data_IF_187098282963
#
_entry.id   IF_187098282963
#
_cell.length_a   1.000
_cell.length_b   1.000
_cell.length_c   1.000
_cell.angle_alpha   90.00
_cell.angle_beta   90.00
_cell.angle_gamma   90.00
#
_symmetry.space_group_name_H-M   'P 1'
#
loop_
_entity.id
_entity.type
_entity.pdbx_description
1 polymer ?
#
# COMPACT_ATOMS: atom_id res chain seq x y z
N UNK A 1 -38.65 -47.79 19.05
CA UNK A 1 -37.33 -46.89 19.14
C UNK A 1 -37.56 -46.08 18.29
N UNK A 2 -36.96 -45.34 18.59
CA UNK A 2 -37.39 -43.53 17.60
C UNK A 2 -36.34 -43.95 16.86
N UNK A 3 -36.98 -44.06 15.53
CA UNK A 3 -35.42 -43.99 14.44
C UNK A 3 -35.45 -42.04 14.32
N UNK A 4 -34.18 -41.15 14.98
CA UNK A 4 -34.11 -40.07 14.62
C UNK A 4 -32.95 -40.05 13.21
N UNK A 5 -34.34 -39.94 12.46
CA UNK A 5 -33.13 -39.16 11.11
C UNK A 5 -32.44 -38.09 11.19
N UNK A 6 -31.46 -37.56 11.19
CA UNK A 6 -30.84 -36.56 11.49
C UNK A 6 -31.72 -35.33 10.22
N UNK A 7 -32.26 -34.16 10.92
CA UNK A 7 -32.87 -33.16 10.31
C UNK A 7 -31.79 -32.43 8.69
N UNK A 8 -33.05 -32.60 7.79
CA UNK A 8 -32.60 -31.95 6.38
C UNK A 8 -32.32 -30.96 6.79
N UNK A 9 -31.13 -30.50 7.18
CA UNK A 9 -30.88 -28.98 6.94
C UNK A 9 -30.86 -28.26 5.37
N UNK A 10 -31.95 -28.08 5.58
CA UNK A 10 -32.57 -26.82 4.74
C UNK A 10 -31.30 -26.05 4.10
N UNK A 11 -30.66 -26.33 3.24
CA UNK A 11 -29.09 -25.45 2.68
C UNK A 11 -29.94 -24.17 1.73
N UNK A 12 -30.10 -22.84 2.93
CA UNK A 12 -30.77 -21.19 2.45
C UNK A 12 -29.97 -21.10 1.18
N UNK A 13 -30.21 -21.23 0.10
CA UNK A 13 -29.55 -20.44 -0.99
C UNK A 13 -28.51 -19.69 -0.82
N UNK A 14 -27.01 -20.13 -0.39
CA UNK A 14 -25.84 -18.81 -0.75
C UNK A 14 -25.87 -18.15 -1.88
N UNK A 15 -25.91 -16.55 -2.17
CA UNK A 15 -25.83 -15.59 -3.20
C UNK A 15 -24.47 -15.94 -3.48
N UNK A 16 -24.35 -15.98 -4.91
CA UNK A 16 -23.01 -16.45 -5.27
C UNK A 16 -22.45 -15.76 -6.26
N UNK A 17 -21.67 -14.65 -6.33
CA UNK A 17 -21.13 -13.87 -7.01
C UNK A 17 -19.63 -14.35 -7.91
N UNK A 18 -19.46 -13.97 -9.27
CA UNK A 18 -18.37 -14.34 -10.11
C UNK A 18 -17.10 -13.42 -9.39
N UNK A 19 -15.65 -13.59 -9.46
CA UNK A 19 -14.65 -12.71 -9.14
C UNK A 19 -14.73 -12.07 -10.03
N UNK A 20 -14.01 -10.70 -10.32
CA UNK A 20 -13.71 -9.94 -11.32
C UNK A 20 -11.91 -10.41 -11.44
N UNK A 21 -11.09 -10.16 -12.89
CA UNK A 21 -10.03 -10.23 -13.10
C UNK A 21 -9.38 -10.02 -11.94
N UNK A 22 -9.09 -8.54 -11.72
CA UNK A 22 -8.41 -8.10 -10.80
C UNK A 22 -8.64 -8.73 -9.28
N UNK A 23 -9.86 -8.73 -9.11
CA UNK A 23 -9.76 -9.46 -7.35
C UNK A 23 -9.48 -10.95 -7.27
N UNK A 24 -9.78 -11.76 -8.61
CA UNK A 24 -8.82 -13.27 -8.47
C UNK A 24 -7.24 -12.94 -7.98
N UNK A 25 -6.83 -12.21 -8.85
CA UNK A 25 -5.10 -11.96 -9.46
C UNK A 25 -4.95 -11.15 -7.67
N UNK A 26 -5.53 -10.62 -7.38
CA UNK A 26 -5.12 -9.83 -5.31
C UNK A 26 -5.21 -11.23 -4.53
N UNK A 27 -6.14 -11.69 -4.97
CA UNK A 27 -6.66 -12.75 -3.85
C UNK A 27 -5.33 -14.16 -3.86
N UNK A 28 -5.53 -14.43 -5.07
CA UNK A 28 -4.03 -14.93 -5.29
C UNK A 28 -2.59 -14.71 -4.89
N UNK A 29 -2.44 -13.61 -5.03
CA UNK A 29 -0.91 -12.59 -4.52
C UNK A 29 -0.88 -12.72 -3.01
N UNK A 30 -2.11 -12.33 -2.61
CA UNK A 30 -1.78 -12.05 -1.16
C UNK A 30 -2.24 -13.44 -0.46
N UNK A 31 -2.92 -14.58 -0.51
CA UNK A 31 -2.72 -15.68 -0.27
C UNK A 31 -1.04 -16.31 -0.51
N UNK A 32 -0.62 -16.22 -1.69
CA UNK A 32 0.71 -16.65 -1.78
C UNK A 32 1.90 -15.51 -0.48
N UNK A 33 1.41 -14.83 -0.45
CA UNK A 33 2.40 -13.65 0.35
C UNK A 33 2.22 -13.95 2.09
N UNK A 34 0.64 -14.45 2.27
CA UNK A 34 0.54 -14.82 3.88
C UNK A 34 1.18 -16.41 4.02
N UNK A 35 1.13 -17.08 2.68
CA UNK A 35 2.13 -18.94 3.18
C UNK A 35 3.40 -19.10 2.87
N UNK A 36 3.95 -17.79 1.86
CA UNK A 36 5.48 -18.11 1.96
C UNK A 36 6.69 -17.19 2.89
N UNK A 37 5.59 -16.25 3.54
CA UNK A 37 6.44 -15.46 4.67
C UNK A 37 5.79 -15.83 5.89
N UNK A 38 7.06 -15.72 6.95
CA UNK A 38 5.92 -16.05 8.29
C UNK A 38 6.19 -14.02 8.98
N UNK A 39 4.95 -13.98 8.65
CA UNK A 39 4.82 -12.38 9.21
C UNK A 39 4.91 -12.25 11.02
N UNK A 40 5.60 -11.06 11.72
CA UNK A 40 5.78 -10.44 12.30
C UNK A 40 4.83 -9.19 12.23
N UNK A 41 4.51 -8.47 13.65
CA UNK A 41 4.10 -7.29 13.74
C UNK A 41 4.42 -6.18 14.77
N UNK A 42 4.45 -5.57 14.82
CA UNK A 42 4.88 -3.93 15.47
C UNK A 42 4.40 -2.96 15.69
N UNK A 43 3.93 -2.20 16.61
CA UNK A 43 2.86 -1.27 16.57
C UNK A 43 4.00 -0.12 17.28
N UNK A 44 3.70 1.42 17.17
CA UNK A 44 4.65 2.14 18.20
C UNK A 44 3.07 3.28 17.70
N UNK A 45 2.96 4.38 18.62
CA UNK A 45 2.59 5.62 18.72
C UNK A 45 2.96 6.28 18.73
N UNK A 46 2.72 7.61 17.84
CA UNK A 46 3.51 8.89 17.29
C UNK A 46 2.94 9.90 17.44
N UNK A 47 3.25 10.55 17.73
CA UNK A 47 2.94 12.04 18.48
C UNK A 47 2.93 13.00 16.65
N UNK A 48 1.76 13.67 15.90
CA UNK A 48 2.10 13.89 14.73
C UNK A 48 1.62 15.40 14.69
N UNK A 49 1.68 16.23 15.97
CA UNK A 49 1.60 17.52 16.40
C UNK A 49 2.37 18.41 15.42
N UNK A 50 3.73 18.07 15.72
CA UNK A 50 4.27 18.72 14.83
C UNK A 50 4.15 18.90 13.54
N UNK A 51 4.03 17.21 12.69
CA UNK A 51 3.76 16.71 11.55
C UNK A 51 3.06 18.19 10.96
N UNK A 52 1.91 17.87 11.70
CA UNK A 52 0.64 18.64 11.02
C UNK A 52 0.85 20.11 11.16
N UNK A 53 1.47 20.55 11.87
CA UNK A 53 2.30 21.73 11.95
C UNK A 53 2.91 22.58 10.72
N UNK A 54 3.72 21.62 10.57
CA UNK A 54 5.07 21.27 9.18
C UNK A 54 4.40 21.49 8.01
N UNK A 55 2.94 21.09 7.99
CA UNK A 55 2.46 20.50 6.50
C UNK A 55 1.90 21.53 6.58
N UNK A 56 0.83 22.22 7.72
CA UNK A 56 0.25 23.94 7.30
C UNK A 56 0.99 24.88 6.63
N UNK A 57 2.82 25.22 7.46
CA UNK A 57 3.46 25.69 7.05
C UNK A 57 3.48 25.71 5.31
N UNK A 58 3.91 24.55 5.48
CA UNK A 58 4.19 23.83 3.75
C UNK A 58 2.98 24.62 2.85
N UNK A 59 1.85 24.32 3.01
CA UNK A 59 0.74 25.12 2.13
C UNK A 59 0.81 25.85 2.21
N UNK A 60 0.77 26.63 2.94
CA UNK A 60 1.25 28.32 3.12
C UNK A 60 1.74 28.98 2.01
N UNK A 61 3.11 28.39 2.50
CA UNK A 61 4.40 28.58 1.37
C UNK A 61 3.66 28.02 0.14
N UNK A 62 3.69 27.25 -0.35
CA UNK A 62 3.67 26.38 -1.45
C UNK A 62 1.76 26.20 -1.46
N UNK A 63 0.93 27.34 -2.32
CA UNK A 63 -0.33 26.82 -2.18
C UNK A 63 -0.62 26.23 -3.09
N UNK A 64 -0.22 26.20 -4.23
CA UNK A 64 -0.52 25.48 -5.49
C UNK A 64 0.00 23.66 -5.48
N UNK A 65 0.86 23.50 -3.98
CA UNK A 65 1.18 21.90 -3.84
C UNK A 65 0.62 21.36 -2.72
N UNK A 66 -0.12 20.22 -3.11
CA UNK A 66 -1.62 19.75 -2.04
C UNK A 66 -0.06 18.52 -1.44
N UNK A 67 0.63 19.00 -0.44
CA UNK A 67 1.33 18.44 0.58
C UNK A 67 0.52 17.77 1.76
N UNK A 68 1.16 16.72 2.20
CA UNK A 68 0.13 15.67 3.28
C UNK A 68 0.68 14.77 4.45
N UNK A 69 0.28 14.45 4.95
CA UNK A 69 0.95 13.33 5.73
C UNK A 69 1.46 12.25 4.90
N UNK A 70 0.67 11.87 4.01
CA UNK A 70 1.29 10.68 2.94
C UNK A 70 2.79 11.14 2.88
N UNK A 71 3.17 12.07 2.13
CA UNK A 71 4.56 12.49 1.47
C UNK A 71 5.63 12.46 2.99
N UNK A 72 4.96 12.76 3.62
CA UNK A 72 5.71 13.03 4.95
C UNK A 72 6.41 11.43 5.25
N UNK A 73 5.40 10.38 5.57
CA UNK A 73 5.31 9.33 5.51
C UNK A 73 6.32 8.63 4.54
N UNK A 74 6.41 8.47 3.56
CA UNK A 74 6.79 8.42 1.96
C UNK A 74 8.50 8.87 2.41
N UNK A 75 8.72 10.58 2.82
CA UNK A 75 10.03 10.48 2.79
C UNK A 75 10.54 9.49 4.58
N UNK A 76 10.04 9.91 5.48
CA UNK A 76 10.03 8.59 6.80
C UNK A 76 10.89 7.42 6.04
N UNK A 77 10.09 6.72 5.59
CA UNK A 77 10.23 5.38 4.89
C UNK A 77 11.38 5.95 4.36
N UNK A 78 11.47 6.28 3.17
CA UNK A 78 12.82 6.43 2.40
C UNK A 78 14.09 6.54 2.98
N UNK A 79 13.88 7.35 3.81
CA UNK A 79 15.02 7.87 4.62
C UNK A 79 15.34 6.57 5.76
N UNK A 80 14.86 6.17 6.68
CA UNK A 80 14.73 4.73 7.07
C UNK A 80 15.28 3.72 6.29
N UNK A 81 15.18 3.60 5.38
CA UNK A 81 15.54 2.00 3.96
C UNK A 81 16.64 2.55 3.40
N UNK A 82 16.90 3.84 3.12
CA UNK A 82 19.07 4.16 2.93
C UNK A 82 19.22 3.74 4.38
N UNK A 83 19.33 4.32 5.60
CA UNK A 83 20.26 3.57 6.77
C UNK A 83 19.89 2.03 7.19
N UNK A 84 18.90 1.33 6.96
CA UNK A 84 18.66 0.29 7.16
C UNK A 84 18.35 -0.80 5.52
N UNK A 85 19.72 -0.75 5.16
CA UNK A 85 19.15 -1.69 3.67
C UNK A 85 18.45 -3.00 4.06
N UNK A 86 18.63 -3.64 5.35
CA UNK A 86 17.75 -4.94 5.63
C UNK A 86 16.21 -4.62 5.30
N UNK A 87 15.89 -3.72 5.38
CA UNK A 87 14.56 -3.60 5.10
C UNK A 87 14.11 -3.32 3.78
N UNK A 88 14.89 -3.21 2.91
CA UNK A 88 14.70 -2.63 1.74
C UNK A 88 15.30 -3.90 0.71
N UNK A 89 14.98 -5.45 1.10
CA UNK A 89 15.79 -6.43 0.75
C UNK A 89 14.52 -7.43 -0.28
N UNK A 90 15.06 -8.67 -0.58
CA UNK A 90 14.26 -9.26 -1.37
C UNK A 90 14.95 -10.80 -1.02
N UNK A 91 14.22 -11.73 -0.63
CA UNK A 91 14.65 -12.88 -0.18
C UNK A 91 14.84 -13.86 -1.65
N UNK A 92 15.67 -14.22 -2.27
CA UNK A 92 15.75 -15.31 -3.33
C UNK A 92 16.50 -16.51 -3.22
N UNK A 93 15.26 -17.35 -2.99
CA UNK A 93 16.11 -18.29 -2.44
C UNK A 93 16.85 -18.62 -1.28
N UNK A 94 18.21 -18.50 -1.39
CA UNK A 94 19.14 -18.74 -0.49
C UNK A 94 19.71 -17.29 -0.49
N UNK A 95 19.27 -16.41 -1.41
CA UNK A 95 20.19 -15.37 -0.80
C UNK A 95 19.38 -14.09 -1.04
N UNK A 96 19.99 -13.04 -0.08
CA UNK A 96 19.14 -11.77 0.38
C UNK A 96 19.40 -11.20 -0.89
N UNK A 97 18.64 -10.76 -1.70
CA UNK A 97 19.15 -9.09 -2.46
C UNK A 97 18.40 -7.73 -2.06
N UNK A 98 19.46 -7.08 -1.76
CA UNK A 98 19.46 -5.69 -1.64
C UNK A 98 19.33 -4.82 -2.99
N UNK A 99 17.90 -4.22 -2.32
CA UNK A 99 17.70 -2.66 -3.65
C UNK A 99 18.19 -1.49 -3.58
N UNK A 100 19.20 -1.53 -5.08
CA UNK A 100 19.36 -0.19 -4.69
C UNK A 100 18.59 1.28 -4.94
N UNK A 101 17.66 0.57 -5.37
CA UNK A 101 16.61 1.81 -4.91
C UNK A 101 15.64 2.07 -4.51
N UNK A 102 15.08 3.10 -3.98
CA UNK A 102 14.64 3.25 -2.45
C UNK A 102 12.78 3.46 -3.02
N UNK A 103 12.43 2.57 -3.68
CA UNK A 103 10.45 2.68 -4.65
C UNK A 103 9.49 2.23 -3.59
N UNK A 104 8.66 3.27 -3.20
CA UNK A 104 7.57 2.95 -2.33
C UNK A 104 6.52 2.85 -2.95
N UNK A 105 5.45 2.05 -3.11
CA UNK A 105 4.55 1.29 -3.37
C UNK A 105 3.37 1.99 -2.54
N UNK A 106 2.14 2.48 -2.99
CA UNK A 106 1.35 3.35 -2.19
C UNK A 106 0.13 2.65 -2.57
N UNK A 107 -0.34 2.60 -1.98
CA UNK A 107 -1.74 1.68 -1.88
C UNK A 107 -2.62 2.54 -2.06
N UNK A 108 -4.02 2.23 -2.71
CA UNK A 108 -4.89 3.45 -3.72
C UNK A 108 -6.13 1.97 -3.58
N UNK A 109 -7.42 2.59 -3.08
CA UNK A 109 -8.40 1.71 -3.00
C UNK A 109 -9.35 1.99 -4.35
N UNK A 110 -9.84 1.22 -4.66
CA UNK A 110 -11.03 1.08 -6.10
C UNK A 110 -11.79 0.27 -5.65
N UNK A 111 -13.18 0.50 -6.48
CA UNK A 111 -14.40 0.20 -6.57
C UNK A 111 -13.94 -1.87 -6.17
N UNK A 112 -13.66 -2.53 -7.15
CA UNK A 112 -13.13 -3.71 -7.12
C UNK A 112 -11.93 -4.11 -6.58
N UNK A 113 -11.33 -3.42 -6.16
CA UNK A 113 -10.03 -3.88 -5.19
C UNK A 113 -9.04 -2.63 -4.85
N UNK A 114 -7.81 -3.17 -5.27
CA UNK A 114 -6.92 -1.77 -5.13
C UNK A 114 -5.71 -2.00 -6.37
N UNK A 115 -4.93 -1.03 -6.26
CA UNK A 115 -3.85 -0.75 -7.00
C UNK A 115 -2.55 -0.30 -5.65
N UNK A 116 -1.21 -0.52 -6.17
CA UNK A 116 -0.15 -0.33 -5.81
C UNK A 116 0.60 0.24 -6.82
N UNK A 117 0.47 2.02 -7.27
CA UNK A 117 1.54 2.51 -7.43
C UNK A 117 2.58 2.99 -7.07
N UNK A 118 3.46 3.12 -7.81
CA UNK A 118 5.36 2.80 -7.15
C UNK A 118 5.88 4.22 -7.33
N UNK A 119 6.04 5.04 -5.76
CA UNK A 119 6.88 6.47 -6.31
C UNK A 119 8.41 6.06 -6.12
N UNK A 120 9.23 6.03 -7.58
CA UNK A 120 10.32 5.61 -7.61
C UNK A 120 11.14 6.62 -7.12
N UNK A 121 12.70 6.58 -6.16
CA UNK A 121 13.82 7.18 -6.02
C UNK A 121 13.15 8.05 -5.12
N UNK A 122 12.28 7.52 -3.89
CA UNK A 122 11.68 8.58 -3.03
C UNK A 122 12.40 8.93 -2.11
N UNK A 123 13.80 8.88 -1.74
CA UNK A 123 14.73 9.00 -1.36
C UNK A 123 15.60 9.98 -1.89
N UNK A 124 15.97 9.86 -3.27
CA UNK A 124 16.26 11.36 -3.83
C UNK A 124 14.85 12.47 -4.44
N UNK A 125 13.56 11.97 -4.68
CA UNK A 125 12.80 13.05 -4.73
C UNK A 125 12.49 14.12 -3.71
N UNK A 126 12.44 15.18 -3.71
CA UNK A 126 12.16 16.27 -2.30
C UNK A 126 10.58 16.29 -2.28
N UNK A 127 10.11 16.75 -0.92
CA UNK A 127 9.00 16.34 -0.58
C UNK A 127 7.96 17.22 -1.42
N UNK A 128 8.23 18.20 -2.07
CA UNK A 128 7.32 19.02 -2.97
C UNK A 128 7.08 18.37 -4.45
N UNK A 129 8.12 18.02 -5.10
CA UNK A 129 7.94 17.15 -6.27
C UNK A 129 7.86 15.74 -5.88
N UNK A 130 7.58 15.38 -4.63
CA UNK A 130 6.80 14.17 -4.33
C UNK A 130 4.80 14.44 -4.21
N UNK A 131 5.21 15.64 -3.64
CA UNK A 131 3.33 15.77 -3.77
C UNK A 131 2.98 16.44 -4.41
N UNK A 132 3.28 16.48 -5.89
CA UNK A 132 3.34 16.87 -7.29
C UNK A 132 3.34 15.51 -8.08
N UNK A 133 4.07 14.68 -8.02
CA UNK A 133 4.34 13.42 -8.72
C UNK A 133 3.17 12.41 -8.25
N UNK A 134 3.37 12.05 -6.62
CA UNK A 134 1.90 11.01 -6.48
C UNK A 134 1.06 11.79 -6.26
N UNK A 135 0.20 12.63 -6.65
CA UNK A 135 -1.12 13.86 -6.78
C UNK A 135 -1.60 12.65 -8.54
N UNK A 136 -0.51 13.36 -9.32
CA UNK A 136 -0.76 12.64 -10.68
C UNK A 136 -1.19 10.88 -10.89
N UNK A 137 -0.09 10.45 -9.96
CA UNK A 137 0.25 9.11 -10.00
C UNK A 137 -1.23 8.21 -9.35
N UNK A 138 -1.61 8.69 -8.14
CA UNK A 138 -3.17 8.49 -7.61
C UNK A 138 -3.99 8.65 -8.61
N UNK A 139 -3.95 9.45 -9.14
CA UNK A 139 -5.23 10.21 -10.02
C UNK A 139 -5.28 8.87 -11.36
N UNK A 140 -4.37 8.52 -11.65
CA UNK A 140 -3.76 7.74 -12.84
C UNK A 140 -4.47 6.48 -12.48
N UNK A 141 -4.09 5.74 -10.77
CA UNK A 141 -4.39 4.84 -10.61
C UNK A 141 -6.13 4.80 -10.44
N UNK A 142 -6.88 5.58 -9.80
CA UNK A 142 -8.35 6.12 -9.89
C UNK A 142 -8.91 5.72 -10.85
N UNK A 143 -8.51 6.51 -11.72
CA UNK A 143 -8.79 6.51 -13.07
C UNK A 143 -8.56 4.84 -13.70
N UNK A 144 -8.22 3.99 -13.03
CA UNK A 144 -7.57 2.34 -13.66
C UNK A 144 -7.20 2.50 -15.18
N UNK A 145 -6.03 3.77 -15.34
CA UNK A 145 -5.44 4.12 -16.05
C UNK A 145 -4.02 4.16 -15.99
N UNK A 146 -3.01 3.28 -15.13
CA UNK A 146 -2.09 3.32 -14.49
C UNK A 146 -1.24 2.94 -16.03
N UNK A 147 0.27 3.84 -16.09
CA UNK A 147 0.75 3.17 -17.30
C UNK A 147 1.54 1.98 -16.70
N UNK A 148 2.24 1.55 -17.80
CA UNK A 148 2.86 -0.06 -17.15
C UNK A 148 4.04 0.30 -16.03
N UNK A 149 4.92 1.24 -16.11
CA UNK A 149 5.62 1.64 -15.28
C UNK A 149 5.53 2.45 -14.27
N UNK A 150 4.25 2.57 -13.80
CA UNK A 150 3.80 2.96 -12.69
C UNK A 150 3.52 2.04 -11.31
N UNK A 151 3.59 0.88 -12.05
CA UNK A 151 3.18 -0.71 -11.36
C UNK A 151 4.24 -1.62 -10.88
N UNK A 152 5.48 -1.05 -11.58
CA UNK A 152 6.97 -1.59 -11.23
C UNK A 152 7.63 -1.45 -10.38
N UNK A 153 8.42 -2.36 -9.90
CA UNK A 153 9.98 -1.89 -9.23
C UNK A 153 9.29 -1.79 -7.56
N UNK A 154 8.43 -1.90 -7.14
CA UNK A 154 8.26 -1.32 -5.48
C UNK A 154 8.57 -2.16 -4.71
N UNK A 155 9.51 -1.49 -3.74
CA UNK A 155 10.70 -2.43 -2.92
C UNK A 155 10.31 -2.10 -1.45
N UNK A 156 9.00 -1.32 -1.13
CA UNK A 156 8.53 -1.17 0.24
C UNK A 156 6.93 -0.53 -0.03
N UNK A 157 6.21 -1.05 0.20
CA UNK A 157 4.87 -0.42 0.82
C UNK A 157 4.15 -0.05 1.70
N UNK A 158 3.80 1.37 1.61
CA UNK A 158 2.73 1.99 2.33
C UNK A 158 1.56 2.02 2.04
N UNK A 159 0.85 1.38 3.22
CA UNK A 159 -0.63 1.40 3.05
C UNK A 159 -1.14 2.45 4.45
N UNK A 160 -2.32 3.86 3.99
CA UNK A 160 -2.84 4.99 4.50
C UNK A 160 -4.24 4.71 4.39
N UNK A 161 -4.25 4.01 5.94
CA UNK A 161 -6.14 4.02 5.93
C UNK A 161 -6.60 5.09 6.38
N UNK A 162 -5.98 6.66 7.26
CA UNK A 162 -6.26 7.14 8.27
C UNK A 162 -7.31 8.22 7.15
N UNK A 163 -7.72 8.15 5.84
CA UNK A 163 -8.73 8.51 4.91
C UNK A 163 -10.11 7.67 5.10
N UNK A 164 -9.86 6.33 5.67
CA UNK A 164 -11.07 5.52 5.09
C UNK A 164 -11.43 4.68 6.55
N UNK A 165 -10.45 5.28 7.59
CA UNK A 165 -10.57 5.12 8.92
C UNK A 165 -12.01 5.94 9.67
N UNK A 166 -12.98 5.08 10.80
CA UNK A 166 -13.95 6.33 11.42
C UNK A 166 -13.21 7.82 11.85
#
# INVERSE_FOLDING_TARGET
>A
MMSNQPDNIEQTAARREPMSKMRKAIARMTTQSVQTAPHFYSQIEIDMQRAQTTIADLRARHPDVKVSLLHLLIKACAATLQQYPRLNATLDDETIVYNNEVNIGVVVALEDGMLIPVVRAADKTSLLELATQSASLIERARRQRPNADDLLYGTFTLSNLGKEGP
#
